data_IF_079256918133
#
_entry.id   IF_079256918133
#
_cell.length_a   1.000
_cell.length_b   1.000
_cell.length_c   1.000
_cell.angle_alpha   90.00
_cell.angle_beta   90.00
_cell.angle_gamma   90.00
#
_symmetry.space_group_name_H-M   'P 1'
#
loop_
_entity.id
_entity.type
_entity.pdbx_description
1 polymer ?
#
# COMPACT_ATOMS: atom_id res chain seq x y z
N UNK A 1 -11.64 3.50 3.48
CA UNK A 1 -12.10 4.23 2.23
C UNK A 1 -11.18 5.44 2.45
N UNK A 2 -11.52 5.98 3.33
CA UNK A 2 -10.96 7.58 3.35
C UNK A 2 -9.50 7.52 3.29
N UNK A 3 -8.95 7.09 3.84
CA UNK A 3 -7.62 6.70 3.77
C UNK A 3 -6.95 6.58 2.60
N UNK A 4 -7.53 5.48 1.79
CA UNK A 4 -7.01 4.98 0.06
C UNK A 4 -7.39 5.80 -0.26
N UNK A 5 -8.63 6.98 -0.22
CA UNK A 5 -8.71 8.32 -1.08
C UNK A 5 -7.96 8.80 -0.65
N UNK A 6 -7.68 9.63 -0.21
CA UNK A 6 -6.56 10.27 0.79
C UNK A 6 -4.86 10.34 0.20
N UNK A 7 -4.40 8.52 0.06
CA UNK A 7 -3.49 8.37 -0.41
C UNK A 7 -3.53 8.73 -1.55
N UNK A 8 -5.20 8.17 -2.80
CA UNK A 8 -4.68 8.53 -4.55
C UNK A 8 -4.69 9.79 -4.64
N UNK A 9 -5.20 10.96 -3.82
CA UNK A 9 -5.25 12.17 -3.48
C UNK A 9 -3.62 12.66 -3.61
N UNK A 10 -3.15 12.59 -2.81
CA UNK A 10 -1.98 13.05 -2.71
C UNK A 10 -0.87 12.73 -3.88
N UNK A 11 -0.46 11.52 -4.07
CA UNK A 11 0.40 11.02 -5.15
C UNK A 11 0.06 10.31 -6.68
N UNK A 12 -0.60 10.49 -6.90
CA UNK A 12 -1.06 9.33 -8.28
C UNK A 12 -2.24 10.43 -9.17
N UNK A 13 -1.48 10.31 -10.77
CA UNK A 13 -2.97 10.86 -11.54
C UNK A 13 -4.31 10.23 -11.48
N UNK A 14 -5.40 11.05 -11.99
CA UNK A 14 -6.72 10.41 -12.82
C UNK A 14 -7.06 9.44 -13.03
N UNK A 15 -5.56 8.76 -13.95
CA UNK A 15 -5.62 7.47 -13.94
C UNK A 15 -5.30 5.89 -13.43
N UNK A 16 -4.23 6.24 -12.82
CA UNK A 16 -3.48 5.41 -11.88
C UNK A 16 -4.59 5.14 -10.60
N UNK A 17 -5.73 6.20 -9.94
CA UNK A 17 -6.19 6.06 -8.87
C UNK A 17 -7.51 5.54 -8.69
N UNK A 18 -8.01 5.40 -10.52
CA UNK A 18 -9.40 4.30 -10.87
C UNK A 18 -9.16 2.74 -10.54
N UNK A 19 -7.71 2.56 -10.59
CA UNK A 19 -7.21 1.33 -10.20
C UNK A 19 -7.19 0.69 -9.22
N UNK A 20 -6.91 1.76 -8.28
CA UNK A 20 -6.48 0.79 -6.96
C UNK A 20 -7.92 -0.17 -6.68
N UNK A 21 -7.46 -1.16 -6.35
CA UNK A 21 -8.44 -2.42 -5.58
C UNK A 21 -8.61 -2.57 -4.00
N UNK A 22 -9.46 -2.57 -3.13
CA UNK A 22 -9.43 -2.85 -2.19
C UNK A 22 -10.13 -4.46 -1.77
N UNK A 23 -9.38 -5.16 -0.95
CA UNK A 23 -9.98 -6.72 -0.78
C UNK A 23 -9.71 -6.66 0.88
N UNK A 24 -10.69 -7.66 1.09
CA UNK A 24 -11.05 -8.20 2.24
C UNK A 24 -10.79 -9.53 2.68
N UNK A 25 -9.49 -10.36 3.21
CA UNK A 25 -9.10 -11.12 3.21
C UNK A 25 -10.00 -11.84 4.53
N UNK A 26 -10.70 -12.98 4.75
CA UNK A 26 -11.25 -13.83 6.12
C UNK A 26 -10.30 -13.69 7.21
N UNK A 27 -9.17 -13.24 6.91
CA UNK A 27 -8.08 -13.70 8.10
C UNK A 27 -8.12 -12.07 8.71
N UNK A 28 -9.22 -10.70 8.26
CA UNK A 28 -8.96 -9.99 9.42
C UNK A 28 -7.75 -8.78 8.37
N UNK A 29 -7.43 -9.22 7.22
CA UNK A 29 -6.17 -8.86 6.33
C UNK A 29 -7.39 -7.65 5.43
N UNK A 30 -6.23 -6.45 4.83
CA UNK A 30 -6.52 -5.63 3.55
C UNK A 30 -5.89 -5.76 2.67
N UNK A 31 -6.20 -6.38 1.34
CA UNK A 31 -5.27 -6.45 0.68
C UNK A 31 -5.55 -5.17 -0.28
N UNK A 32 -4.70 -4.40 -0.62
CA UNK A 32 -4.58 -3.14 -1.48
C UNK A 32 -3.73 -3.98 -2.77
N UNK A 33 -4.32 -3.61 -3.96
CA UNK A 33 -3.74 -3.57 -5.29
C UNK A 33 -3.67 -2.58 -5.75
N UNK A 34 -2.62 -2.02 -6.30
CA UNK A 34 -2.13 -1.14 -7.22
C UNK A 34 -1.75 -1.11 -8.77
N UNK A 35 -2.38 -1.29 -9.60
CA UNK A 35 -1.93 -1.99 -11.25
C UNK A 35 -1.57 -1.29 -11.33
N UNK A 36 0.23 -1.32 -12.03
CA UNK A 36 0.66 -0.35 -12.81
C UNK A 36 1.89 0.97 -12.20
N UNK A 37 1.52 -0.04 -10.42
CA UNK A 37 2.48 0.76 -9.57
C UNK A 37 3.71 0.34 -9.18
N UNK A 38 5.04 1.41 -9.55
CA UNK A 38 5.98 0.77 -9.50
C UNK A 38 6.28 0.30 -7.84
N UNK A 39 7.64 -0.11 -7.55
CA UNK A 39 7.92 -0.43 -5.93
C UNK A 39 8.02 0.31 -4.98
N UNK A 40 8.40 1.65 -5.33
CA UNK A 40 8.21 2.80 -4.34
C UNK A 40 6.78 3.40 -4.13
N UNK A 41 5.83 3.65 -5.33
CA UNK A 41 4.69 3.77 -4.78
C UNK A 41 4.04 2.84 -4.01
N UNK A 42 3.99 1.28 -4.32
CA UNK A 42 3.74 0.20 -3.28
C UNK A 42 4.23 0.45 -1.87
N UNK A 43 5.23 0.52 -1.89
CA UNK A 43 5.86 0.67 -0.34
C UNK A 43 5.29 2.12 0.18
N UNK A 44 5.24 3.02 -0.52
CA UNK A 44 4.28 4.31 0.03
C UNK A 44 3.18 4.26 0.25
N UNK A 45 2.26 3.59 -0.26
CA UNK A 45 1.37 3.10 -0.07
C UNK A 45 0.55 2.35 0.69
N UNK A 46 1.36 0.97 1.03
CA UNK A 46 1.32 0.48 2.78
C UNK A 46 1.91 0.75 3.70
N UNK A 47 2.67 1.78 3.73
CA UNK A 47 3.17 2.56 4.76
C UNK A 47 1.88 3.83 5.31
N UNK A 48 1.77 4.19 4.44
CA UNK A 48 0.69 5.35 4.24
C UNK A 48 -0.42 5.07 5.36
N UNK A 49 -1.03 3.91 4.33
CA UNK A 49 -2.55 3.18 5.13
C UNK A 49 -2.33 2.38 6.34
N UNK A 50 -1.07 1.51 6.62
CA UNK A 50 -0.67 0.91 7.86
C UNK A 50 -0.81 2.08 9.12
N UNK A 51 0.07 3.20 8.66
CA UNK A 51 0.15 4.78 9.58
C UNK A 51 -1.07 5.60 9.00
N UNK A 52 -2.13 5.42 9.16
CA UNK A 52 -3.03 6.69 8.96
C UNK A 52 -2.96 8.04 9.92
N UNK A 53 -2.60 8.99 9.59
CA UNK A 53 -2.44 10.14 10.57
C UNK A 53 -4.00 10.42 11.16
N UNK A 54 -5.14 9.23 11.21
CA UNK A 54 -6.68 9.59 11.79
C UNK A 54 -6.48 8.34 12.63
N UNK A 55 -7.23 8.29 13.65
CA UNK A 55 -7.28 7.55 15.34
C UNK A 55 -8.05 5.87 14.40
N UNK A 56 -7.35 5.29 13.25
CA UNK A 56 -8.27 4.64 13.06
C UNK A 56 -7.03 3.68 12.43
N UNK A 57 -6.25 2.80 13.11
CA UNK A 57 -5.34 1.94 12.51
C UNK A 57 -5.51 0.82 11.72
N UNK A 58 -5.66 0.63 10.56
CA UNK A 58 -5.47 -0.43 9.64
C UNK A 58 -4.64 -1.67 9.95
N UNK A 59 -4.71 -2.12 11.21
CA UNK A 59 -3.62 -3.15 11.82
C UNK A 59 -3.01 -4.34 10.92
N UNK A 60 -3.88 -4.47 10.01
CA UNK A 60 -3.16 -5.37 8.96
C UNK A 60 -3.93 -5.17 7.34
N UNK A 61 -3.03 -4.27 6.94
CA UNK A 61 -2.87 -4.16 5.45
C UNK A 61 -1.70 -4.13 4.75
N UNK A 62 -2.01 -5.24 3.65
CA UNK A 62 -0.83 -5.67 2.62
C UNK A 62 -1.20 -5.06 1.68
N UNK A 63 0.11 -4.81 0.42
CA UNK A 63 0.13 -4.58 -1.21
C UNK A 63 0.40 -5.79 -1.36
N UNK A 64 -0.16 -6.13 -2.58
CA UNK A 64 0.27 -7.27 -3.92
C UNK A 64 0.39 -7.04 -5.07
N UNK A 65 1.82 -7.16 -5.50
CA UNK A 65 1.97 -7.10 -7.19
C UNK A 65 1.45 -8.08 -7.63
N UNK A 66 0.39 -8.21 -8.20
CA UNK A 66 0.31 -9.79 -9.28
C UNK A 66 1.16 -10.22 -10.00
N UNK A 67 2.22 -8.78 -10.93
CA UNK A 67 3.14 -8.57 -12.05
C UNK A 67 4.40 -9.89 -11.29
N UNK A 68 4.99 -9.15 -10.26
CA UNK A 68 5.83 -9.53 -9.30
C UNK A 68 6.15 -10.56 -8.71
N UNK A 69 4.41 -11.00 -8.07
CA UNK A 69 3.74 -11.84 -7.25
C UNK A 69 4.71 -11.23 -5.68
N UNK A 70 4.93 -10.25 -5.77
CA UNK A 70 5.74 -9.48 -4.35
C UNK A 70 4.10 -9.03 -3.35
N UNK A 71 4.66 -9.27 -1.83
CA UNK A 71 3.73 -8.70 -0.82
C UNK A 71 4.72 -7.44 -0.25
N UNK A 72 3.92 -6.90 0.02
CA UNK A 72 4.11 -5.32 0.82
C UNK A 72 3.47 -5.52 2.11
N UNK A 73 4.17 -4.82 3.21
CA UNK A 73 3.70 -5.44 4.60
C UNK A 73 4.71 -4.13 5.32
N UNK A 74 3.97 -3.79 6.84
CA UNK A 74 4.86 -3.44 7.85
C UNK A 74 4.32 -4.45 9.00
N UNK A 75 5.30 -5.00 9.40
CA UNK A 75 5.29 -5.86 10.88
C UNK A 75 4.89 -4.73 11.94
N UNK A 76 3.68 -6.03 12.58
CA UNK A 76 3.33 -5.28 13.77
C UNK A 76 4.38 -4.84 14.84
N UNK A 77 5.28 -5.57 15.22
CA UNK A 77 6.83 -4.99 15.73
C UNK A 77 7.90 -4.34 15.20
N UNK A 78 7.29 -3.71 14.18
CA UNK A 78 8.30 -2.32 13.86
C UNK A 78 7.65 -1.33 13.69
N UNK A 79 7.87 -0.12 14.42
CA UNK A 79 7.00 1.04 14.94
C UNK A 79 8.29 2.26 14.19
N UNK A 80 9.18 2.34 13.32
CA UNK A 80 9.81 2.78 12.53
C UNK A 80 8.06 3.22 11.17
N UNK A 81 7.90 4.26 11.19
CA UNK A 81 7.21 4.91 9.80
C UNK A 81 7.94 4.89 8.75
N UNK A 82 9.28 4.84 8.32
CA UNK A 82 10.07 5.11 6.99
C UNK A 82 10.41 3.43 6.90
N UNK A 83 10.02 2.31 6.93
CA UNK A 83 10.06 1.02 6.52
C UNK A 83 8.80 0.27 5.68
N UNK A 84 9.13 -0.40 4.93
CA UNK A 84 8.98 -1.23 4.29
C UNK A 84 8.77 -2.51 3.99
N UNK A 85 8.36 -3.68 4.33
CA UNK A 85 9.10 -5.12 3.74
C UNK A 85 8.27 -5.35 3.25
N UNK A 86 8.99 -6.26 1.78
CA UNK A 86 8.87 -6.97 0.79
C UNK A 86 8.81 -8.40 1.22
N UNK A 87 8.10 -9.44 0.52
CA UNK A 87 8.31 -10.92 0.80
C UNK A 87 7.78 -10.90 -1.43
N UNK A 88 9.22 -11.70 -1.39
CA UNK A 88 9.38 -12.63 -3.20
C UNK A 88 8.52 -13.45 -3.50
N UNK A 89 8.32 -14.29 -4.78
CA UNK A 89 8.21 -15.19 -4.65
C UNK A 89 9.32 -16.71 -4.37
N UNK A 90 9.99 -16.20 -3.40
CA UNK A 90 11.14 -17.38 -2.88
C UNK A 90 10.98 -17.54 -1.65
N UNK A 91 9.77 -16.49 -1.10
CA UNK A 91 9.73 -16.16 -0.13
C UNK A 91 11.04 -15.33 1.10
N UNK A 92 11.77 -14.67 0.50
CA UNK A 92 12.73 -13.94 0.91
C UNK A 92 12.16 -12.62 1.46
N UNK A 93 12.21 -12.36 2.40
CA UNK A 93 11.67 -10.82 3.02
C UNK A 93 13.11 -9.98 3.21
N UNK A 94 12.65 -8.85 2.39
CA UNK A 94 13.50 -7.72 2.69
C UNK A 94 12.83 -6.75 3.42
N UNK A 95 13.45 -6.09 4.63
CA UNK A 95 13.35 -4.29 4.73
C UNK A 95 13.87 -3.81 4.18
N UNK A 96 13.20 -2.58 3.61
CA UNK A 96 13.57 -1.61 2.92
C UNK A 96 13.60 -0.29 3.75
N UNK A 97 14.28 0.72 3.75
CA UNK A 97 14.40 2.00 4.52
C UNK A 97 13.91 3.12 3.73
N UNK A 98 13.48 3.75 3.63
CA UNK A 98 13.34 5.01 2.59
C UNK A 98 14.54 6.04 2.56
N UNK A 99 15.56 5.46 2.75
CA UNK A 99 17.10 6.13 2.43
C UNK A 99 17.52 5.01 1.41
N UNK A 100 16.28 4.36 1.05
CA UNK A 100 16.90 3.44 -0.52
C UNK A 100 17.61 1.80 0.14
N UNK A 101 18.41 1.95 1.14
CA UNK A 101 18.75 0.34 1.55
C UNK A 101 18.10 -0.65 1.71
N UNK A 102 18.21 -1.70 1.18
CA UNK A 102 17.08 -2.99 1.41
C UNK A 102 18.33 -3.91 2.27
N UNK A 103 17.50 -4.69 2.97
CA UNK A 103 18.46 -5.52 3.86
C UNK A 103 17.72 -6.55 4.40
N UNK A 104 17.99 -8.42 4.09
CA UNK A 104 17.41 -9.37 4.47
C UNK A 104 16.99 -9.31 6.05
N UNK A 105 15.15 -9.43 6.15
CA UNK A 105 14.91 -9.64 7.19
C UNK A 105 14.45 -10.94 7.76
N UNK A 106 14.43 -11.12 9.22
CA UNK A 106 14.44 -12.53 9.60
C UNK A 106 12.12 -12.53 9.54
N UNK A 107 11.82 -11.66 8.88
CA UNK A 107 9.86 -11.87 9.49
C UNK A 107 9.15 -12.23 8.27
N UNK A 108 7.91 -12.05 8.40
CA UNK A 108 7.26 -12.00 7.07
C UNK A 108 6.58 -13.05 6.92
N UNK A 109 6.83 -14.58 7.56
CA UNK A 109 6.36 -15.58 6.88
C UNK A 109 4.85 -16.15 7.05
N UNK A 110 3.91 -15.31 8.46
CA UNK A 110 2.69 -15.22 8.60
C UNK A 110 2.15 -14.24 7.11
N UNK A 111 2.83 -13.02 6.40
CA UNK A 111 2.70 -12.81 5.76
C UNK A 111 2.75 -13.30 4.07
N UNK A 112 3.07 -14.14 3.80
CA UNK A 112 3.72 -15.38 2.93
C UNK A 112 1.97 -15.54 2.50
N UNK A 113 1.32 -14.96 1.41
CA UNK A 113 0.56 -16.01 0.55
C UNK A 113 0.86 -16.33 -0.40
N UNK A 114 1.53 -17.84 -1.11
CA UNK A 114 2.08 -17.86 -2.16
C UNK A 114 0.85 -18.16 -3.35
N UNK A 115 -0.34 -17.61 -3.10
CA UNK A 115 -1.62 -17.71 -4.06
C UNK A 115 -2.58 -16.79 -3.56
N UNK A 116 -2.40 -15.29 -3.49
CA UNK A 116 -3.47 -14.56 -3.27
C UNK A 116 -4.49 -14.56 -4.47
N UNK A 117 -5.20 -15.48 -4.11
CA UNK A 117 -6.25 -15.71 -5.06
C UNK A 117 -7.50 -14.33 -5.29
N UNK A 118 -7.19 -13.53 -5.84
CA UNK A 118 -7.99 -12.23 -5.68
C UNK A 118 -9.55 -12.26 -5.74
N UNK A 119 -9.79 -13.38 -6.66
CA UNK A 119 -11.32 -13.89 -6.79
C UNK A 119 -11.94 -14.68 -6.02
N UNK A 120 -11.02 -15.33 -4.81
CA UNK A 120 -11.55 -15.71 -3.43
C UNK A 120 -11.72 -14.50 -2.53
N UNK A 121 -11.00 -13.12 -2.61
CA UNK A 121 -11.34 -12.37 -1.69
C UNK A 121 -12.89 -11.70 -1.87
N UNK A 122 -13.12 -11.11 -0.81
CA UNK A 122 -13.94 -10.33 -0.50
C UNK A 122 -13.79 -8.39 -1.51
N UNK A 123 -14.07 -8.06 -2.60
CA UNK A 123 -13.92 -7.39 -2.98
C UNK A 123 -14.70 -6.17 -2.11
N UNK A 124 -14.09 -4.99 -1.26
CA UNK A 124 -14.63 -3.46 -0.76
C UNK A 124 -14.83 -2.68 -1.64
N UNK A 125 -14.16 -2.67 -2.25
CA UNK A 125 -14.07 -1.08 -3.31
C UNK A 125 -13.10 -0.85 -4.71
N UNK A 126 -13.51 -0.57 -5.37
CA UNK A 126 -12.53 0.51 -6.27
C UNK A 126 -12.25 1.97 -6.09
N UNK A 127 -11.46 2.52 -6.08
CA UNK A 127 -11.31 3.68 -5.77
C UNK A 127 -11.44 4.53 -7.09
N UNK A 128 -12.52 5.84 -7.22
CA UNK A 128 -13.32 6.36 -8.28
C UNK A 128 -12.01 7.99 -8.12
N UNK A 129 -11.45 7.66 -9.54
CA UNK A 129 -10.81 8.26 -10.47
C UNK A 129 -11.14 9.91 -9.28
N UNK A 130 -10.36 10.43 -8.82
CA UNK A 130 -10.13 12.29 -8.47
C UNK A 130 -9.83 12.93 -9.66
N UNK A 131 -10.48 13.98 -9.47
CA UNK A 131 -9.85 15.25 -10.52
C UNK A 131 -9.09 16.01 -9.76
N UNK A 132 -7.89 16.03 -10.11
CA UNK A 132 -6.41 16.68 -9.50
C UNK A 132 -7.45 18.28 -9.30
N UNK A 133 -7.30 18.52 -7.81
CA UNK A 133 -7.56 20.12 -7.59
C UNK A 133 -6.15 20.38 -8.10
N UNK A 134 -5.68 20.94 -9.52
CA UNK A 134 -4.39 21.73 -9.56
C UNK A 134 -4.69 22.92 -8.70
N UNK A 135 -3.82 22.88 -8.14
CA UNK A 135 -3.11 24.14 -6.74
C UNK A 135 -2.65 24.75 -8.15
N UNK A 136 -3.49 26.05 -8.28
CA UNK A 136 -2.98 26.82 -8.84
C UNK A 136 -2.14 27.81 -8.50
N UNK A 137 -0.92 28.16 -8.97
CA UNK A 137 0.09 28.66 -8.69
C UNK A 137 -0.47 30.09 -7.70
N UNK A 138 -1.86 30.67 -7.52
CA UNK A 138 -2.62 31.82 -6.84
C UNK A 138 -2.40 31.30 -5.36
N UNK A 139 -2.18 30.13 -4.90
CA UNK A 139 -2.93 29.67 -3.31
C UNK A 139 -1.61 29.83 -2.51
N UNK A 140 -0.48 29.93 -3.11
CA UNK A 140 0.97 30.78 -2.08
C UNK A 140 0.70 32.20 -2.27
N UNK A 141 -0.14 32.84 -2.71
CA UNK A 141 0.36 34.47 -1.89
C UNK A 141 -0.89 34.85 -1.31
N UNK A 142 -1.80 34.09 -0.53
CA UNK A 142 -3.01 34.19 0.49
C UNK A 142 -3.28 33.12 0.86
N UNK A 143 -2.21 32.04 1.18
CA UNK A 143 -2.70 30.95 2.44
C UNK A 143 -1.37 30.88 3.46
#
# INVERSE_FOLDING_TARGET
MEAVQSFANLYFDEEFSKNIEVYFSGFRQYVVVLPKADEMQFMFAVNYLSYPESKVKFDDVIGFDGITRRTYFIPSSDDEYDNCYTIDSENRCLKHCFDGNASIAECGQQYIDPGVDLSALHHICTISAVKVKKRGFLSWLFG
#
